data_IF_657669374310
#
_entry.id   IF_657669374310
#
_cell.length_a   1.000
_cell.length_b   1.000
_cell.length_c   1.000
_cell.angle_alpha   90.00
_cell.angle_beta   90.00
_cell.angle_gamma   90.00
#
_symmetry.space_group_name_H-M   'P 1'
#
loop_
_entity.id
_entity.type
_entity.pdbx_description
1 polymer ?
#
# COMPACT_ATOMS: atom_id res chain seq x y z
N UNK A 1 -8.54 -32.55 52.94
CA UNK A 1 -9.42 -31.63 51.89
C UNK A 1 -8.40 -30.86 50.99
N UNK A 2 -7.54 -31.92 49.61
CA UNK A 2 -6.46 -30.99 48.96
C UNK A 2 -6.47 -32.16 47.54
N UNK A 3 -7.85 -31.74 46.87
CA UNK A 3 -7.77 -32.19 45.71
C UNK A 3 -8.07 -31.50 44.27
N UNK A 4 -7.86 -31.53 43.54
CA UNK A 4 -7.24 -30.66 42.13
C UNK A 4 -6.51 -29.74 42.19
N UNK A 5 -5.46 -30.16 41.61
CA UNK A 5 -4.72 -29.29 41.30
C UNK A 5 -3.44 -30.32 39.88
N UNK A 6 -4.36 -30.48 38.83
CA UNK A 6 -3.92 -31.14 37.76
C UNK A 6 -5.18 -30.95 36.44
N UNK A 7 -5.17 -30.25 35.91
CA UNK A 7 -5.91 -29.87 34.51
C UNK A 7 -5.20 -28.66 33.97
N UNK A 8 -3.90 -28.26 33.59
CA UNK A 8 -4.18 -26.91 33.54
C UNK A 8 -2.73 -26.78 31.89
N UNK A 9 -2.42 -27.71 31.55
CA UNK A 9 -1.31 -27.64 31.14
C UNK A 9 -1.22 -28.08 29.44
N UNK A 10 -2.33 -29.36 28.82
CA UNK A 10 -2.50 -29.76 28.04
C UNK A 10 -2.83 -28.72 26.64
N UNK A 11 -3.34 -27.51 26.54
CA UNK A 11 -4.00 -26.67 25.56
C UNK A 11 -2.72 -25.63 25.50
N UNK A 12 -1.63 -25.88 25.19
CA UNK A 12 -0.08 -25.36 24.43
C UNK A 12 -0.94 -26.01 23.20
N UNK A 13 -2.08 -25.66 23.06
CA UNK A 13 -3.06 -25.99 21.74
C UNK A 13 -2.55 -26.40 20.18
N UNK A 14 -3.56 -26.76 19.36
CA UNK A 14 -3.41 -26.80 17.67
C UNK A 14 -2.63 -25.23 17.49
N UNK A 15 -3.70 -24.75 17.95
CA UNK A 15 -3.47 -23.13 17.66
C UNK A 15 -2.17 -22.24 17.37
N UNK A 16 -1.65 -22.91 18.88
CA UNK A 16 -0.10 -22.29 19.30
C UNK A 16 1.28 -23.10 18.29
N UNK A 17 1.13 -24.40 17.90
CA UNK A 17 1.23 -24.85 16.78
C UNK A 17 1.16 -23.68 15.05
N UNK A 18 0.45 -23.78 15.00
CA UNK A 18 -0.28 -23.10 13.88
C UNK A 18 0.16 -21.58 14.17
N UNK A 19 0.32 -20.91 14.85
CA UNK A 19 1.07 -19.84 15.05
C UNK A 19 2.53 -19.69 15.21
N UNK A 20 2.89 -20.38 15.64
CA UNK A 20 4.51 -20.47 15.45
C UNK A 20 5.04 -20.75 13.57
N UNK A 21 4.12 -22.10 12.87
CA UNK A 21 3.96 -22.16 11.98
C UNK A 21 3.84 -20.65 10.98
N UNK A 22 2.72 -19.99 11.14
CA UNK A 22 2.56 -18.85 10.09
C UNK A 22 3.67 -17.64 10.49
N UNK A 23 3.75 -17.62 12.16
CA UNK A 23 5.10 -16.96 12.53
C UNK A 23 6.35 -17.52 11.59
N UNK A 24 6.66 -18.53 11.34
CA UNK A 24 7.75 -18.47 10.68
C UNK A 24 7.60 -18.42 9.10
N UNK A 25 6.35 -18.35 8.59
CA UNK A 25 6.49 -18.18 7.43
C UNK A 25 6.29 -16.62 6.94
N UNK A 26 5.95 -15.95 7.81
CA UNK A 26 5.83 -14.63 7.72
C UNK A 26 6.99 -13.55 8.12
N UNK A 27 7.43 -14.28 8.96
CA UNK A 27 8.77 -13.49 9.29
C UNK A 27 10.06 -13.91 9.63
N UNK A 28 10.10 -15.22 8.96
CA UNK A 28 11.15 -16.18 8.66
C UNK A 28 11.93 -16.09 7.18
N UNK A 29 13.15 -16.17 7.44
CA UNK A 29 14.14 -15.78 6.38
C UNK A 29 14.27 -17.30 5.57
N UNK A 30 13.71 -18.37 5.55
CA UNK A 30 13.84 -19.70 5.06
C UNK A 30 12.80 -19.75 3.36
N UNK A 31 13.57 -20.42 2.73
CA UNK A 31 13.18 -20.43 1.33
C UNK A 31 11.51 -20.78 1.30
N UNK A 32 10.91 -21.84 2.02
CA UNK A 32 9.82 -21.99 2.12
C UNK A 32 8.92 -20.49 2.80
N UNK A 33 9.32 -20.05 3.54
CA UNK A 33 8.38 -18.31 4.04
C UNK A 33 8.35 -17.30 2.44
N UNK A 34 9.94 -17.54 1.94
CA UNK A 34 9.95 -16.24 0.62
C UNK A 34 9.12 -16.92 -0.22
N UNK A 35 8.50 -18.39 -0.63
CA UNK A 35 7.49 -18.83 -1.13
C UNK A 35 6.11 -18.06 -0.89
N UNK A 36 5.62 -18.67 0.44
CA UNK A 36 4.56 -18.18 1.15
C UNK A 36 4.19 -16.38 0.66
N UNK A 37 5.14 -15.95 1.28
CA UNK A 37 5.04 -14.35 0.65
C UNK A 37 4.97 -13.65 -0.25
N UNK A 38 5.96 -14.46 -1.29
CA UNK A 38 5.59 -14.43 -2.58
C UNK A 38 3.76 -14.46 -3.37
N UNK A 39 3.41 -15.42 -3.19
CA UNK A 39 1.86 -16.07 -3.11
C UNK A 39 0.98 -15.26 -2.67
N UNK A 40 1.50 -14.73 -1.32
CA UNK A 40 0.30 -13.72 -0.96
C UNK A 40 0.14 -12.76 -1.14
N UNK A 41 1.56 -11.79 -1.83
CA UNK A 41 1.37 -10.94 -3.02
C UNK A 41 1.22 -10.81 -3.92
N UNK A 42 1.03 -11.62 -4.81
CA UNK A 42 0.37 -12.43 -5.80
C UNK A 42 -1.13 -12.22 -5.98
N UNK A 43 -1.39 -12.95 -5.00
CA UNK A 43 -3.17 -12.75 -4.28
C UNK A 43 -3.58 -11.28 -4.49
N UNK A 44 -2.99 -10.43 -3.52
CA UNK A 44 -3.09 -9.46 -3.06
C UNK A 44 -3.36 -8.36 -4.10
N UNK A 45 -2.36 -8.72 -5.34
CA UNK A 45 -2.23 -7.58 -6.69
C UNK A 45 -3.45 -8.33 -7.54
N UNK A 46 -3.54 -9.48 -7.40
CA UNK A 46 -4.80 -10.00 -8.26
C UNK A 46 -6.04 -9.59 -7.88
N UNK A 47 -6.48 -9.53 -6.56
CA UNK A 47 -7.87 -8.81 -6.01
C UNK A 47 -7.41 -7.76 -6.30
N UNK A 48 -6.50 -6.62 -6.20
CA UNK A 48 -6.62 -5.54 -6.91
C UNK A 48 -6.75 -5.25 -8.05
N UNK A 49 -6.40 -6.19 -8.78
CA UNK A 49 -6.33 -5.63 -10.15
C UNK A 49 -8.91 -6.14 -10.49
N UNK A 50 -8.94 -7.18 -9.74
CA UNK A 50 -9.97 -7.47 -9.76
C UNK A 50 -11.17 -6.47 -9.40
N UNK A 51 -10.86 -5.90 -8.42
CA UNK A 51 -11.09 -4.29 -7.50
C UNK A 51 -11.27 -3.33 -9.19
N UNK A 52 -9.83 -2.74 -9.20
CA UNK A 52 -10.20 -2.39 -10.53
C UNK A 52 -10.95 -2.46 -12.00
N UNK A 53 -10.94 -3.63 -11.83
CA UNK A 53 -12.10 -3.97 -13.11
C UNK A 53 -13.35 -4.07 -12.54
N UNK A 54 -13.38 -3.96 -11.33
CA UNK A 54 -15.12 -4.28 -10.63
C UNK A 54 -16.18 -3.24 -11.22
N UNK A 55 -15.76 -1.67 -11.88
CA UNK A 55 -16.50 -0.88 -12.34
C UNK A 55 -17.10 -1.33 -13.65
N UNK A 56 -16.44 -2.29 -14.28
CA UNK A 56 -16.46 -2.79 -15.52
C UNK A 56 -17.46 -4.26 -15.71
N UNK A 57 -17.02 -4.72 -14.50
CA UNK A 57 -17.68 -6.17 -14.04
C UNK A 57 -19.60 -6.53 -13.54
N UNK A 58 -19.50 -4.82 -12.81
CA UNK A 58 -20.33 -4.80 -11.84
C UNK A 58 -22.11 -5.68 -12.47
N UNK A 59 -22.35 -5.15 -13.82
CA UNK A 59 -23.40 -5.71 -14.52
C UNK A 59 -23.78 -7.28 -14.26
N UNK A 60 -23.05 -7.88 -14.45
CA UNK A 60 -22.84 -9.40 -14.37
C UNK A 60 -23.52 -10.16 -13.40
N UNK A 61 -24.30 -11.06 -12.86
CA UNK A 61 -24.87 -11.90 -12.07
C UNK A 61 -23.58 -12.40 -11.56
N UNK A 62 -22.64 -13.01 -12.02
CA UNK A 62 -21.87 -13.80 -11.80
C UNK A 62 -20.32 -12.68 -10.62
N UNK A 63 -20.66 -11.68 -10.62
CA UNK A 63 -19.81 -10.96 -9.60
C UNK A 63 -20.45 -11.25 -8.23
N UNK A 64 -21.36 -11.50 -8.10
CA UNK A 64 -21.94 -11.29 -6.53
C UNK A 64 -20.82 -12.81 -6.04
N UNK A 65 -20.50 -13.74 -6.30
CA UNK A 65 -19.67 -15.02 -6.15
C UNK A 65 -18.27 -14.55 -6.10
N UNK A 66 -18.27 -13.89 -7.06
CA UNK A 66 -16.47 -13.76 -6.86
C UNK A 66 -16.26 -12.97 -5.96
N UNK A 67 -17.64 -11.90 -5.51
CA UNK A 67 -16.81 -10.95 -4.61
C UNK A 67 -16.81 -11.10 -2.91
N UNK A 68 -17.99 -12.57 -2.56
CA UNK A 68 -17.46 -13.19 -1.98
C UNK A 68 -16.55 -14.38 -1.41
N UNK A 69 -15.64 -14.93 -2.54
CA UNK A 69 -14.78 -15.74 -2.79
C UNK A 69 -13.48 -14.42 -2.16
N UNK A 70 -13.41 -13.20 -3.11
CA UNK A 70 -12.26 -12.59 -2.43
C UNK A 70 -12.41 -12.13 -1.10
N UNK A 71 -13.65 -11.96 -0.71
CA UNK A 71 -13.70 -11.10 1.00
C UNK A 71 -13.60 -12.49 1.57
N UNK A 72 -13.66 -13.81 1.35
CA UNK A 72 -13.28 -15.02 2.13
C UNK A 72 -11.13 -15.06 1.94
N UNK A 73 -10.98 -14.65 0.78
CA UNK A 73 -9.68 -14.61 1.15
C UNK A 73 -9.13 -13.87 1.60
N UNK A 74 -9.77 -12.50 1.75
CA UNK A 74 -9.49 -11.36 2.45
C UNK A 74 -9.09 -11.73 3.66
N UNK A 75 -10.54 -12.30 4.35
CA UNK A 75 -10.59 -12.61 5.83
C UNK A 75 -9.71 -13.47 5.89
N UNK A 76 -9.30 -14.95 5.52
CA UNK A 76 -7.98 -15.67 5.66
C UNK A 76 -6.84 -14.87 5.92
N UNK A 77 -6.61 -13.99 5.02
CA UNK A 77 -5.12 -13.49 4.74
C UNK A 77 -4.77 -12.42 6.43
N UNK A 78 -6.45 -11.78 7.02
CA UNK A 78 -6.35 -10.99 7.74
C UNK A 78 -6.34 -11.79 9.20
N UNK A 79 -6.76 -12.96 9.27
CA UNK A 79 -6.74 -13.71 10.22
C UNK A 79 -5.20 -14.31 10.26
N UNK A 80 -4.92 -14.91 8.92
CA UNK A 80 -3.49 -15.56 9.39
C UNK A 80 -2.46 -14.27 9.91
N UNK A 81 -2.46 -13.03 9.40
CA UNK A 81 -1.53 -11.82 9.48
C UNK A 81 -2.20 -11.77 11.72
N UNK A 82 -2.60 -11.70 11.89
CA UNK A 82 -3.41 -11.29 13.51
C UNK A 82 -2.93 -13.04 13.83
N UNK A 83 -2.84 -13.78 13.48
CA UNK A 83 -2.57 -15.44 14.44
C UNK A 83 -1.01 -15.12 14.50
N UNK A 84 -0.35 -15.14 12.97
CA UNK A 84 0.96 -14.77 13.32
C UNK A 84 1.97 -13.99 13.97
N UNK A 85 0.99 -12.61 14.23
CA UNK A 85 1.71 -11.79 14.78
C UNK A 85 1.91 -11.94 16.63
N UNK A 86 3.28 -11.06 16.87
CA UNK A 86 3.24 -11.00 18.67
C UNK A 86 2.29 -10.68 19.61
N UNK A 87 1.88 -9.41 19.01
CA UNK A 87 0.92 -8.23 19.96
C UNK A 87 -0.38 -7.97 19.03
N UNK A 88 -1.28 -8.41 18.75
CA UNK A 88 -2.47 -8.66 18.36
C UNK A 88 -2.56 -7.37 18.47
N UNK A 89 -3.00 -6.73 20.21
CA UNK A 89 -3.08 -5.63 20.70
C UNK A 89 -2.40 -4.35 19.85
N UNK A 90 -1.38 -4.22 19.29
CA UNK A 90 0.00 -3.67 18.46
C UNK A 90 -0.43 -3.86 17.44
N UNK A 91 -1.06 -4.47 16.23
CA UNK A 91 -1.18 -4.91 15.19
C UNK A 91 -2.77 -4.36 14.94
N UNK A 92 -3.66 -5.09 16.42
CA UNK A 92 -5.11 -4.09 15.97
C UNK A 92 -5.48 -2.30 16.12
N UNK A 93 -4.24 -1.71 16.42
CA UNK A 93 -3.90 -0.06 16.84
C UNK A 93 -3.17 0.16 15.65
N UNK A 94 -2.90 -0.55 14.52
CA UNK A 94 -2.47 -0.09 13.44
C UNK A 94 -3.11 0.74 12.49
N UNK A 95 -3.31 2.28 11.85
CA UNK A 95 -3.91 2.47 10.90
C UNK A 95 -4.49 0.98 9.93
N UNK A 96 -3.12 0.39 9.47
CA UNK A 96 -3.60 -0.26 8.31
C UNK A 96 -4.48 -1.50 8.67
N UNK A 97 -4.85 -1.70 10.11
CA UNK A 97 -5.11 -3.36 10.29
C UNK A 97 -6.89 -2.20 10.38
N UNK A 98 -6.70 -1.15 10.58
CA UNK A 98 -8.32 -0.45 10.78
C UNK A 98 -9.07 -0.54 9.21
N UNK A 99 -7.97 -0.36 8.07
CA UNK A 99 -8.44 -0.14 6.74
C UNK A 99 -8.51 -1.18 6.28
N UNK A 100 -7.55 -2.62 6.43
CA UNK A 100 -8.09 -3.83 5.98
C UNK A 100 -9.63 -4.37 6.54
N UNK A 101 -9.95 -3.80 7.99
CA UNK A 101 -11.27 -4.47 8.49
C UNK A 101 -12.44 -3.92 7.96
N UNK A 102 -12.22 -2.18 7.95
CA UNK A 102 -13.25 -2.24 7.15
C UNK A 102 -13.56 -2.43 5.26
N UNK A 103 -12.13 -2.91 4.99
CA UNK A 103 -12.28 -3.15 3.34
C UNK A 103 -13.36 -4.57 3.87
N UNK A 104 -12.53 -5.43 4.77
CA UNK A 104 -13.06 -6.49 5.08
C UNK A 104 -14.77 -6.30 5.47
N UNK A 105 -15.36 -5.78 6.09
CA UNK A 105 -16.87 -5.31 6.20
C UNK A 105 -17.61 -4.81 4.61
N UNK A 106 -16.79 -3.67 4.35
CA UNK A 106 -17.27 -3.21 2.88
C UNK A 106 -17.56 -4.56 2.07
N UNK A 107 -16.99 -5.55 1.96
CA UNK A 107 -17.04 -7.02 1.38
C UNK A 107 -18.16 -8.22 1.74
N UNK A 108 -18.25 -7.71 3.03
CA UNK A 108 -18.80 -8.66 3.52
C UNK A 108 -20.79 -7.94 3.50
N UNK A 109 -20.88 -6.90 3.08
CA UNK A 109 -22.04 -6.22 2.86
C UNK A 109 -22.39 -5.39 1.26
N UNK A 110 -21.78 -6.16 0.32
CA UNK A 110 -21.58 -5.63 -1.29
C UNK A 110 -23.13 -5.17 -1.62
N UNK A 111 -24.22 -5.27 -0.77
CA UNK A 111 -25.42 -4.82 -1.29
C UNK A 111 -25.93 -3.52 -0.24
N UNK A 112 -25.24 -3.45 0.88
CA UNK A 112 -25.83 -2.28 1.50
C UNK A 112 -24.56 -1.10 0.86
N UNK A 113 -23.57 -1.51 1.09
CA UNK A 113 -22.30 -0.50 0.70
C UNK A 113 -21.16 -0.40 -0.32
N UNK A 114 -22.44 -1.22 -1.40
CA UNK A 114 -21.94 -0.85 -3.21
C UNK A 114 -21.55 0.37 -3.61
N UNK A 115 -22.16 1.66 -2.80
CA UNK A 115 -21.33 3.09 -3.06
C UNK A 115 -19.83 3.05 -2.77
N UNK A 116 -19.37 2.07 -1.65
CA UNK A 116 -18.39 2.35 -0.80
C UNK A 116 -17.27 1.88 -1.41
N UNK A 117 -17.85 0.86 -2.91
CA UNK A 117 -16.87 -0.12 -3.41
C UNK A 117 -15.23 0.89 -3.89
N UNK A 118 -15.06 1.87 -3.93
CA UNK A 118 -14.05 2.56 -4.42
C UNK A 118 -12.84 2.60 -2.85
N UNK A 119 -13.29 2.26 -2.04
CA UNK A 119 -12.51 2.21 -0.88
C UNK A 119 -11.70 0.54 -0.96
N UNK A 120 -12.34 -0.32 -1.46
CA UNK A 120 -11.40 -1.50 -1.59
C UNK A 120 -10.18 -1.02 -2.33
N UNK A 121 -9.97 0.05 -3.08
CA UNK A 121 -8.57 0.59 -3.33
C UNK A 121 -7.44 0.68 -2.35
N UNK A 122 -7.86 0.95 -1.08
CA UNK A 122 -6.89 1.67 -0.05
C UNK A 122 -6.60 0.50 0.46
N UNK A 123 -6.94 -0.81 -0.03
CA UNK A 123 -6.05 -2.22 0.26
C UNK A 123 -5.21 -2.52 -0.50
N UNK A 124 -4.45 -1.30 -1.95
CA UNK A 124 -3.73 -1.01 -2.15
C UNK A 124 -2.56 -0.72 -1.23
N UNK A 125 -3.11 0.62 -0.23
CA UNK A 125 -2.57 1.75 0.58
C UNK A 125 -1.49 0.23 2.00
N UNK A 126 -2.73 -0.38 2.24
CA UNK A 126 -2.42 -0.98 3.21
C UNK A 126 -1.41 -2.23 3.15
N UNK A 127 -1.10 -2.61 1.55
CA UNK A 127 -0.45 -3.31 1.14
C UNK A 127 0.88 -2.55 0.89
N UNK A 128 1.06 -1.61 0.65
CA UNK A 128 2.30 -1.20 0.81
C UNK A 128 3.15 -0.54 1.59
N UNK A 129 2.41 -0.59 3.00
CA UNK A 129 2.85 -0.26 4.23
C UNK A 129 3.41 -1.86 5.01
N UNK A 130 2.69 -3.02 3.93
CA UNK A 130 2.66 -4.32 4.90
C UNK A 130 4.75 -4.31 4.16
N UNK A 131 5.34 -4.27 5.23
CA UNK A 131 6.66 -4.90 5.05
C UNK A 131 6.84 -5.82 4.20
N UNK A 132 6.12 -7.12 4.20
CA UNK A 132 6.38 -7.86 3.08
C UNK A 132 6.76 -7.77 1.98
N UNK A 133 6.17 -6.68 1.22
CA UNK A 133 6.66 -6.61 -0.44
C UNK A 133 7.95 -5.90 -0.19
N UNK A 134 8.54 -5.03 0.65
CA UNK A 134 9.49 -3.83 0.57
C UNK A 134 10.52 -5.22 0.85
N UNK A 135 10.73 -6.52 1.78
CA UNK A 135 11.25 -7.24 2.30
C UNK A 135 12.29 -7.84 1.20
N UNK A 136 11.10 -8.69 0.40
CA UNK A 136 11.84 -8.56 -0.95
C UNK A 136 12.78 -7.96 -2.24
N UNK A 137 12.32 -6.94 -2.02
CA UNK A 137 13.01 -6.05 -2.94
C UNK A 137 14.41 -5.67 -2.29
N UNK A 138 14.16 -5.61 -1.21
CA UNK A 138 15.68 -5.54 0.13
C UNK A 138 16.88 -6.78 -0.44
N UNK A 139 16.24 -7.48 -0.59
CA UNK A 139 16.79 -9.00 -1.31
C UNK A 139 17.60 -8.68 -2.41
N UNK A 140 16.91 -7.95 -3.46
CA UNK A 140 17.32 -8.38 -5.17
C UNK A 140 18.35 -7.30 -4.99
N UNK A 141 18.65 -6.46 -4.17
CA UNK A 141 20.25 -5.26 -4.16
C UNK A 141 18.88 -3.58 -4.79
N UNK A 142 17.85 -3.98 -5.31
CA UNK A 142 16.74 -2.84 -5.43
C UNK A 142 16.37 -2.07 -4.18
N UNK A 143 16.97 -1.67 -2.66
CA UNK A 143 17.53 -0.96 -2.20
C UNK A 143 17.06 0.85 -2.67
N UNK A 144 18.11 0.87 -4.00
CA UNK A 144 17.62 2.51 -4.44
C UNK A 144 15.92 2.50 -4.75
N UNK A 145 15.07 1.83 -5.32
CA UNK A 145 14.08 1.83 -5.70
C UNK A 145 13.10 1.73 -4.81
N UNK A 146 13.15 1.44 -3.78
CA UNK A 146 12.43 1.45 -2.36
C UNK A 146 11.62 2.35 -2.66
N UNK A 147 12.63 3.59 -2.15
CA UNK A 147 11.37 5.02 -1.81
C UNK A 147 10.71 5.27 -3.09
N UNK A 148 11.19 5.47 -4.37
CA UNK A 148 10.27 5.87 -5.57
C UNK A 148 9.48 4.74 -5.58
N UNK A 149 9.66 3.46 -5.60
CA UNK A 149 7.91 2.40 -5.44
C UNK A 149 6.83 2.67 -4.45
N UNK A 150 7.26 3.16 -3.39
CA UNK A 150 6.74 3.60 -2.24
C UNK A 150 5.94 4.60 -2.65
N UNK A 151 6.93 5.85 -3.02
CA UNK A 151 5.99 7.12 -3.56
C UNK A 151 4.98 6.64 -4.43
N UNK A 152 5.15 6.13 -5.79
CA UNK A 152 4.07 5.57 -6.74
C UNK A 152 3.00 5.05 -6.69
N UNK A 153 2.97 3.98 -5.41
CA UNK A 153 1.98 2.96 -5.13
C UNK A 153 1.34 4.12 -3.88
N UNK A 154 1.60 4.93 -3.39
CA UNK A 154 1.11 5.91 -2.43
C UNK A 154 0.10 6.83 -3.34
N UNK A 155 1.18 7.74 -4.62
CA UNK A 155 0.48 8.14 -4.91
C UNK A 155 -0.94 7.72 -6.09
N UNK A 156 -0.57 6.27 -6.76
CA UNK A 156 -1.88 5.96 -7.49
C UNK A 156 -2.58 5.59 -6.55
N UNK A 157 -2.82 4.63 -5.70
CA UNK A 157 -3.23 4.51 -4.08
C UNK A 157 -4.63 5.44 -3.97
N UNK A 158 -3.68 7.04 -3.48
CA UNK A 158 -4.32 8.18 -3.90
C UNK A 158 -5.07 8.84 -4.85
N UNK A 159 -4.79 8.68 -5.69
CA UNK A 159 -5.22 9.02 -7.08
C UNK A 159 -6.66 8.13 -6.88
N UNK A 160 -6.31 6.85 -7.41
CA UNK A 160 -7.77 6.03 -7.13
C UNK A 160 -8.72 6.21 -6.11
N UNK A 161 -8.07 6.58 -4.96
CA UNK A 161 -9.31 6.85 -4.30
C UNK A 161 -10.24 8.37 -4.32
N UNK A 162 -9.70 8.99 -4.48
CA UNK A 162 -10.47 10.80 -4.43
C UNK A 162 -10.96 10.16 -5.78
N UNK A 163 -10.16 9.55 -7.12
CA UNK A 163 -11.23 9.08 -8.08
C UNK A 163 -12.89 8.75 -7.91
N UNK A 164 -12.68 7.45 -6.90
CA UNK A 164 -13.35 6.51 -6.61
C UNK A 164 -14.62 7.70 -5.68
N UNK A 165 -14.32 8.18 -4.92
CA UNK A 165 -15.01 9.00 -3.89
C UNK A 165 -15.58 10.13 -4.91
N UNK A 166 -14.51 10.71 -5.90
CA UNK A 166 -15.46 11.97 -6.80
C UNK A 166 -16.39 11.26 -7.62
N UNK A 167 -16.28 10.22 -8.39
CA UNK A 167 -17.21 9.68 -9.00
C UNK A 167 -18.52 9.11 -8.36
N UNK A 168 -18.09 8.43 -7.29
CA UNK A 168 -19.52 7.81 -6.18
C UNK A 168 -20.22 9.10 -5.99
N UNK A 169 -19.95 9.97 -5.37
CA UNK A 169 -20.46 11.56 -4.87
C UNK A 169 -20.71 12.47 -5.74
N UNK A 170 -19.89 12.64 -6.77
CA UNK A 170 -20.71 13.87 -8.26
C UNK A 170 -21.16 13.36 -9.17
N UNK A 171 -20.31 12.23 -9.68
CA UNK A 171 -21.04 11.84 -10.53
C UNK A 171 -22.24 10.81 -10.96
N UNK A 172 -22.76 10.44 -10.26
CA UNK A 172 -23.81 9.51 -9.10
C UNK A 172 -25.20 9.71 -10.75
N UNK A 173 -25.47 10.31 -11.20
CA UNK A 173 -26.61 10.86 -12.60
C UNK A 173 -26.02 9.79 -13.77
N UNK A 174 -24.93 9.16 -13.77
CA UNK A 174 -24.47 8.14 -14.47
C UNK A 174 -23.81 7.83 -14.59
N UNK A 175 -24.31 6.49 -14.64
CA UNK A 175 -23.67 4.81 -14.67
C UNK A 175 -22.81 4.48 -16.04
N UNK A 176 -21.60 4.76 -15.39
CA UNK A 176 -21.05 4.28 -16.87
C UNK A 176 -19.40 4.50 -17.00
N UNK A 177 -18.85 4.04 -17.49
CA UNK A 177 -16.74 3.95 -17.47
C UNK A 177 -16.66 5.71 -18.06
N UNK A 178 -17.73 6.10 -18.98
CA UNK A 178 -16.91 7.59 -18.95
C UNK A 178 -16.87 8.61 -17.63
N UNK A 179 -17.61 8.59 -17.39
CA UNK A 179 -18.22 9.50 -15.84
C UNK A 179 -17.02 8.75 -14.65
N UNK A 180 -16.43 7.35 -14.82
CA UNK A 180 -15.68 6.90 -14.14
C UNK A 180 -13.95 7.83 -15.21
N UNK A 181 -13.84 7.61 -16.22
CA UNK A 181 -12.91 8.33 -16.52
C UNK A 181 -13.08 10.21 -16.74
N UNK A 182 -13.81 11.01 -16.23
CA UNK A 182 -13.88 11.98 -16.47
C UNK A 182 -13.96 12.33 -14.72
N UNK A 183 -14.26 11.65 -13.89
CA UNK A 183 -13.34 11.72 -12.46
C UNK A 183 -11.95 11.58 -12.16
N UNK A 184 -11.67 10.76 -12.79
CA UNK A 184 -10.10 9.74 -12.68
C UNK A 184 -9.45 11.14 -13.18
N UNK A 185 -10.11 11.95 -14.43
CA UNK A 185 -9.29 13.12 -15.12
C UNK A 185 -9.04 14.26 -14.69
N UNK A 186 -10.27 14.37 -13.82
CA UNK A 186 -10.30 15.39 -12.84
C UNK A 186 -9.02 15.26 -11.85
N UNK A 187 -9.50 14.31 -11.25
CA UNK A 187 -8.52 14.06 -9.75
C UNK A 187 -6.51 14.03 -10.52
N UNK A 188 -6.65 13.28 -11.59
CA UNK A 188 -5.38 13.45 -11.73
C UNK A 188 -4.72 15.12 -12.44
N UNK A 189 -5.66 15.74 -13.45
CA UNK A 189 -5.54 17.29 -13.22
C UNK A 189 -5.34 18.24 -12.32
N UNK A 190 -5.98 17.63 -11.01
CA UNK A 190 -5.56 18.34 -9.54
C UNK A 190 -4.93 18.27 -9.17
N UNK A 191 -4.52 16.56 -8.87
CA UNK A 191 -3.17 16.30 -8.05
C UNK A 191 -1.74 16.95 -9.13
N UNK A 192 -1.94 16.48 -10.51
CA UNK A 192 -1.02 17.36 -11.23
C UNK A 192 -0.70 18.87 -11.08
N UNK A 193 -1.41 19.15 -10.46
CA UNK A 193 -1.55 21.25 -10.56
C UNK A 193 -1.62 21.55 -12.11
N UNK A 194 -2.26 20.35 -13.04
CA UNK A 194 -2.33 21.01 -14.34
C UNK A 194 -3.81 21.63 -14.36
N UNK A 195 -4.77 21.52 -13.91
CA UNK A 195 -6.00 22.17 -13.76
C UNK A 195 -6.79 22.45 -14.80
N UNK A 196 -7.19 22.04 -15.72
CA UNK A 196 -7.78 22.15 -17.26
C UNK A 196 -9.01 23.33 -16.87
N UNK A 197 -9.58 23.19 -16.01
CA UNK A 197 -11.23 23.62 -15.27
C UNK A 197 -12.08 23.42 -16.61
N UNK A 198 -12.22 22.39 -17.42
CA UNK A 198 -13.14 21.91 -18.11
C UNK A 198 -14.19 20.68 -17.04
N UNK A 199 -13.62 20.23 -16.72
CA UNK A 199 -14.12 19.35 -15.23
C UNK A 199 -14.15 20.10 -13.98
N UNK A 200 -15.42 19.98 -13.20
CA UNK A 200 -15.04 20.58 -12.16
C UNK A 200 -16.39 20.38 -11.09
N UNK A 201 -16.11 19.91 -9.64
CA UNK A 201 -17.06 19.50 -8.82
C UNK A 201 -17.68 20.55 -8.13
N UNK A 202 -19.16 20.58 -9.12
CA UNK A 202 -20.44 21.56 -8.10
C UNK A 202 -20.21 21.84 -6.53
N UNK A 203 -20.93 22.98 -6.10
CA UNK A 203 -21.17 22.84 -4.50
C UNK A 203 -20.22 23.16 -3.70
N UNK A 204 -20.44 23.76 -2.65
CA UNK A 204 -19.50 24.06 -1.34
C UNK A 204 -18.60 22.71 -1.02
N UNK A 205 -19.68 21.26 -1.39
CA UNK A 205 -18.40 20.29 -0.48
C UNK A 205 -17.21 19.43 -1.93
N UNK A 206 -17.85 20.02 -3.26
CA UNK A 206 -17.18 19.99 -4.30
C UNK A 206 -16.08 21.01 -4.18
N UNK A 207 -16.53 21.81 -4.03
CA UNK A 207 -14.80 22.83 -3.45
C UNK A 207 -14.36 22.45 -2.19
N UNK A 208 -14.52 21.84 -1.05
CA UNK A 208 -13.87 21.73 -0.25
C UNK A 208 -12.89 20.54 -0.56
N UNK A 209 -13.61 19.09 -1.59
CA UNK A 209 -12.91 17.95 -1.79
C UNK A 209 -12.02 18.48 -2.92
N UNK A 210 -12.05 19.51 -3.51
CA UNK A 210 -10.90 19.79 -4.39
C UNK A 210 -9.67 20.37 -3.80
N UNK A 211 -10.12 21.34 -3.22
CA UNK A 211 -9.11 22.42 -1.78
C UNK A 211 -8.14 20.75 -1.13
N UNK A 212 -8.85 19.97 -0.55
CA UNK A 212 -8.13 18.88 -0.09
C UNK A 212 -7.39 18.15 -0.75
N UNK A 213 -7.86 17.69 -2.04
CA UNK A 213 -6.91 17.21 -2.96
C UNK A 213 -5.92 17.69 -3.61
N UNK A 214 -5.94 19.19 -3.38
CA UNK A 214 -5.01 19.76 -4.20
C UNK A 214 -3.66 19.58 -3.25
N UNK A 215 -4.37 19.95 -1.54
CA UNK A 215 -3.08 19.81 -1.05
C UNK A 215 -2.42 18.60 -0.37
N UNK A 216 -3.17 17.48 -0.67
CA UNK A 216 -2.85 16.19 -0.52
C UNK A 216 -1.86 15.87 -1.63
N UNK A 217 -2.51 16.10 -2.91
CA UNK A 217 -1.83 15.83 -4.00
C UNK A 217 -0.49 16.69 -4.42
N UNK A 218 -0.25 17.76 -4.16
CA UNK A 218 1.43 18.41 -4.21
C UNK A 218 2.29 17.71 -3.30
N UNK A 219 1.56 17.50 -2.23
CA UNK A 219 2.45 17.03 -0.88
C UNK A 219 3.16 15.51 -1.82
N UNK A 220 2.27 14.75 -2.46
CA UNK A 220 2.25 13.15 -2.50
C UNK A 220 3.49 13.43 -4.03
N UNK A 221 2.93 14.49 -5.47
CA UNK A 221 3.95 14.25 -6.29
C UNK A 221 5.12 15.01 -5.83
N UNK A 222 5.08 15.91 -4.99
CA UNK A 222 6.63 16.29 -4.57
C UNK A 222 7.45 15.07 -3.95
N UNK A 223 6.51 14.35 -3.09
CA UNK A 223 7.76 12.71 -2.86
C UNK A 223 7.85 12.05 -3.38
N UNK A 224 6.84 11.76 -4.89
CA UNK A 224 7.51 11.60 -6.03
C UNK A 224 8.54 11.96 -6.94
N UNK A 225 8.44 13.21 -7.41
CA UNK A 225 9.73 13.51 -7.71
C UNK A 225 10.80 13.45 -7.09
N UNK A 226 10.75 13.76 -6.03
CA UNK A 226 11.82 13.63 -4.94
C UNK A 226 12.22 12.46 -4.53
N UNK A 227 11.61 11.47 -5.07
CA UNK A 227 12.37 9.87 -4.98
C UNK A 227 12.47 9.73 -6.28
N UNK A 228 11.78 9.89 -7.20
CA UNK A 228 12.40 9.53 -8.32
C UNK A 228 13.97 10.16 -9.00
N UNK A 229 13.79 11.78 -8.84
CA UNK A 229 14.98 12.71 -8.97
C UNK A 229 15.84 12.35 -7.89
N UNK A 230 15.94 11.41 -7.10
CA UNK A 230 17.16 11.76 -5.90
C UNK A 230 18.21 11.45 -6.48
N UNK A 231 19.39 12.48 -6.51
CA UNK A 231 20.30 11.76 -6.65
C UNK A 231 21.31 10.74 -5.97
N UNK A 232 21.56 9.40 -6.71
CA UNK A 232 21.92 8.65 -6.34
C UNK A 232 23.34 9.16 -5.25
N UNK A 233 23.49 8.69 -4.34
CA UNK A 233 24.28 9.17 -3.55
C UNK A 233 25.39 7.82 -3.49
N UNK A 234 26.66 8.08 -3.72
CA UNK A 234 27.68 7.37 -3.51
C UNK A 234 28.11 6.99 -2.14
N UNK A 235 28.25 5.99 -1.71
CA UNK A 235 28.71 5.53 0.17
C UNK A 235 30.23 5.42 -0.25
N UNK A 236 30.62 6.90 0.02
CA UNK A 236 32.41 6.82 0.58
C UNK A 236 32.82 7.75 1.41
N UNK A 237 33.09 7.12 2.24
CA UNK A 237 33.48 7.32 3.41
C UNK A 237 34.72 8.94 3.49
N UNK A 238 34.61 9.61 3.44
CA UNK A 238 35.49 10.79 3.76
C UNK A 238 36.44 10.30 4.52
N UNK A 239 38.21 10.47 4.34
CA UNK A 239 39.05 10.25 5.04
C UNK A 239 39.67 11.51 6.25
N UNK A 240 38.59 12.77 6.29
CA UNK A 240 38.58 13.48 6.71
C UNK A 240 37.78 14.16 7.74
N UNK A 241 36.94 14.24 7.45
CA UNK A 241 35.90 14.40 8.47
C UNK A 241 34.86 13.00 8.55
N UNK A 242 34.84 12.19 8.21
CA UNK A 242 33.93 11.02 8.43
C UNK A 242 32.63 10.87 7.15
N UNK A 243 32.03 12.00 6.42
CA UNK A 243 31.06 12.31 5.76
C UNK A 243 30.69 11.01 4.79
N UNK A 244 29.80 10.24 5.57
CA UNK A 244 29.89 8.91 4.25
C UNK A 244 29.62 8.84 2.83
N UNK A 245 27.95 9.97 2.53
CA UNK A 245 27.30 10.20 1.59
C UNK A 245 27.72 11.40 0.43
N UNK A 246 28.33 11.03 -0.98
CA UNK A 246 28.75 12.23 -1.68
C UNK A 246 28.12 12.26 -3.22
N UNK A 247 28.14 13.13 -3.48
CA UNK A 247 27.55 12.88 -5.00
C UNK A 247 28.10 11.98 -6.20
N UNK A 248 28.00 11.34 -7.29
CA UNK A 248 29.05 10.09 -7.61
C UNK A 248 29.91 11.19 -8.38
N UNK A 249 29.97 12.29 -8.57
CA UNK A 249 30.82 13.54 -9.30
C UNK A 249 31.58 13.89 -8.58
N UNK A 250 31.27 13.79 -7.14
CA UNK A 250 31.90 14.78 -5.96
C UNK A 250 33.23 14.78 -5.86
N UNK A 251 34.46 15.83 -7.04
CA UNK A 251 36.06 15.46 -6.82
C UNK A 251 36.14 16.09 -5.35
N UNK A 252 35.57 16.88 -4.37
CA UNK A 252 35.62 17.51 -3.23
C UNK A 252 34.34 17.01 -2.13
N UNK A 253 35.11 16.43 -0.94
CA UNK A 253 34.03 16.38 0.39
C UNK A 253 33.24 17.91 0.39
N UNK A 254 32.01 17.69 0.52
CA UNK A 254 30.84 19.02 0.71
C UNK A 254 31.10 19.36 1.98
N UNK A 255 31.45 18.50 3.12
CA UNK A 255 31.47 19.27 4.69
C UNK A 255 33.01 19.74 4.65
N UNK A 256 34.37 19.59 4.25
CA UNK A 256 35.60 19.52 4.37
C UNK A 256 36.39 20.15 3.43
N UNK A 257 36.00 19.91 1.81
CA UNK A 257 37.05 20.71 0.73
C UNK A 257 38.21 19.37 0.54
N UNK A 258 38.23 18.43 1.16
CA UNK A 258 38.81 17.14 1.41
C UNK A 258 38.86 16.38 -0.38
N UNK A 259 39.61 16.42 -0.93
CA UNK A 259 39.66 15.59 -2.12
C UNK A 259 39.56 14.47 -2.63
N UNK A 260 38.59 13.74 -2.85
CA UNK A 260 37.95 12.63 -3.28
C UNK A 260 38.37 12.22 -4.46
N UNK A 261 38.59 10.86 -4.27
CA UNK A 261 39.13 9.81 -5.43
C UNK A 261 38.12 8.92 -5.80
N UNK A 262 36.85 9.05 -5.82
CA UNK A 262 35.62 8.32 -5.87
C UNK A 262 36.08 7.42 -7.15
N UNK A 263 35.93 6.17 -7.09
CA UNK A 263 36.09 5.18 -8.38
C UNK A 263 34.83 5.39 -9.06
N UNK A 264 35.02 6.20 -10.61
CA UNK A 264 34.04 6.08 -11.66
C UNK A 264 33.62 4.61 -12.42
N UNK A 265 32.66 4.43 -12.66
CA UNK A 265 32.77 3.18 -13.27
C UNK A 265 32.50 3.56 -14.83
N UNK A 266 33.37 3.98 -15.29
CA UNK A 266 33.85 4.30 -16.84
C UNK A 266 35.39 4.43 -16.95
N UNK A 267 35.78 2.94 -16.82
CA UNK A 267 37.49 2.42 -17.10
C UNK A 267 38.64 3.58 -17.05
#
# INVERSE_FOLDING_TARGET
>A
MKAAEKDGSQQSSAIARLRDRLRKLYHGRTPAAFRFQLVAVIIDLAIIAFFVATPVLQDKPSFLWLDYTVAALVAADLIARLLASNDMLRLMKQPTSWVDVFILLTLLMPTALANLAFLRILRLWSLSRSGSLWQHFEMRGLRPWREASHAVINLLTFLFVITGFVYTFFFRTGAGLENYIDALYFTVATVTTTGFGDIVLPGIAGKLTAIATMIIGISLFVRLATAIFRPAKVFFPCPQCGLQRHEPDAVHCKACGHLLNIPDEGN
#
